data_IF_414689661828
#
_entry.id   IF_414689661828
#
_cell.length_a   1.000
_cell.length_b   1.000
_cell.length_c   1.000
_cell.angle_alpha   90.00
_cell.angle_beta   90.00
_cell.angle_gamma   90.00
#
_symmetry.space_group_name_H-M   'P 1'
#
loop_
_entity.id
_entity.type
_entity.pdbx_description
1 polymer ?
#
# COMPACT_ATOMS: atom_id res chain seq x y z
N UNK A 1 -4.53 -8.12 6.62
CA UNK A 1 -3.44 -7.65 6.62
C UNK A 1 -3.17 -6.03 7.78
N UNK A 2 -3.01 -6.51 8.23
CA UNK A 2 -3.27 -5.29 9.08
C UNK A 2 -1.83 -4.28 8.91
N UNK A 3 -2.07 -3.38 7.62
CA UNK A 3 -0.54 -3.01 7.55
C UNK A 3 -1.20 -1.29 7.59
N UNK A 4 -2.21 -0.64 7.98
CA UNK A 4 -2.33 0.60 8.16
C UNK A 4 -3.72 0.14 9.40
N UNK A 5 -4.50 1.42 10.28
CA UNK A 5 -5.57 1.30 10.70
C UNK A 5 -6.33 1.90 9.82
N UNK A 6 -7.29 0.74 9.73
CA UNK A 6 -8.78 0.69 8.68
C UNK A 6 -9.35 1.93 9.13
N UNK A 7 -9.97 2.04 10.37
CA UNK A 7 -10.38 2.83 10.81
C UNK A 7 -10.10 4.61 10.55
N UNK A 8 -9.31 4.86 10.57
CA UNK A 8 -8.12 6.01 10.22
C UNK A 8 -8.85 6.06 9.06
N UNK A 9 -7.98 5.10 8.06
CA UNK A 9 -8.02 5.48 6.68
C UNK A 9 -9.39 5.09 6.02
N UNK A 10 -10.32 4.66 6.26
CA UNK A 10 -11.65 4.78 6.10
C UNK A 10 -11.98 6.26 6.37
N UNK A 11 -11.90 6.81 7.48
CA UNK A 11 -12.36 7.88 7.99
C UNK A 11 -11.65 9.07 7.39
N UNK A 12 -10.93 9.13 6.67
CA UNK A 12 -10.15 10.13 5.89
C UNK A 12 -10.30 10.25 4.45
N UNK A 13 -10.82 8.66 3.73
CA UNK A 13 -11.58 8.76 2.56
C UNK A 13 -13.11 8.78 2.65
N UNK A 14 -13.36 8.60 3.06
CA UNK A 14 -15.32 8.82 3.07
C UNK A 14 -15.17 10.87 3.55
N UNK A 15 -14.24 11.26 4.22
CA UNK A 15 -14.07 12.69 4.35
C UNK A 15 -14.18 13.87 3.39
N UNK A 16 -15.03 14.08 2.66
CA UNK A 16 -14.59 14.86 1.42
C UNK A 16 -14.15 16.19 1.86
N UNK A 17 -13.66 16.44 3.13
CA UNK A 17 -13.42 18.48 3.88
C UNK A 17 -12.16 18.22 4.12
N UNK A 18 -11.84 17.29 3.75
CA UNK A 18 -9.85 17.12 4.37
C UNK A 18 -9.81 17.26 5.95
N UNK A 19 -11.25 17.19 6.66
CA UNK A 19 -11.27 17.41 8.47
C UNK A 19 -10.13 16.46 9.09
N UNK A 20 -10.51 14.70 8.46
CA UNK A 20 -10.11 13.87 9.18
C UNK A 20 -8.74 13.53 9.03
N UNK A 21 -7.98 14.47 7.85
CA UNK A 21 -6.50 14.33 7.52
C UNK A 21 -6.36 14.42 6.28
N UNK A 22 -4.76 13.89 6.23
CA UNK A 22 -4.39 13.65 4.30
C UNK A 22 -3.97 12.07 3.87
N UNK A 23 -4.50 11.67 3.34
CA UNK A 23 -3.77 9.98 3.19
C UNK A 23 -2.80 10.56 1.81
N UNK A 24 -1.72 10.16 1.91
CA UNK A 24 -1.15 9.48 0.74
C UNK A 24 -1.53 8.67 -0.11
N UNK A 25 -1.44 9.54 -1.07
CA UNK A 25 -2.15 9.22 -2.48
C UNK A 25 -1.24 7.83 -3.18
N UNK A 26 0.18 7.59 -2.95
CA UNK A 26 0.36 6.40 -3.41
C UNK A 26 -0.58 5.56 -2.41
N UNK A 27 -0.33 5.31 -1.08
CA UNK A 27 -1.05 4.72 -0.56
C UNK A 27 -2.08 4.29 -0.77
N UNK A 28 -3.44 5.49 -0.79
CA UNK A 28 -4.66 5.10 -1.46
C UNK A 28 -4.28 4.10 -2.52
N UNK A 29 -3.99 4.58 -4.19
CA UNK A 29 -3.79 4.08 -5.13
C UNK A 29 -3.26 2.10 -4.74
N UNK A 30 -2.44 1.62 -3.93
CA UNK A 30 -2.00 0.68 -3.80
C UNK A 30 -2.84 -0.48 -3.07
N UNK A 31 -3.78 0.68 -2.19
CA UNK A 31 -5.59 -0.36 -1.26
C UNK A 31 -5.87 -0.24 -2.50
N UNK A 32 -6.41 0.83 -3.06
CA UNK A 32 -7.05 0.38 -4.40
C UNK A 32 -7.30 -0.96 -5.54
N UNK A 33 -5.99 -0.82 -5.76
CA UNK A 33 -4.99 -2.16 -6.09
C UNK A 33 -5.53 -3.39 -5.32
N UNK A 34 -4.82 -3.36 -4.04
CA UNK A 34 -5.48 -5.04 -3.50
C UNK A 34 -6.69 -4.71 -3.04
N UNK A 35 -7.70 -4.02 -2.89
CA UNK A 35 -9.25 -4.22 -2.82
C UNK A 35 -9.68 -4.69 -4.60
N UNK A 36 -9.29 -4.33 -5.19
CA UNK A 36 -10.13 -4.23 -6.77
C UNK A 36 -9.77 -6.00 -6.81
N UNK A 37 -8.93 -7.00 -5.86
CA UNK A 37 -9.09 -8.35 -5.89
C UNK A 37 -10.44 -8.66 -5.70
N UNK A 38 -11.04 -8.02 -4.49
CA UNK A 38 -12.12 -8.68 -3.38
C UNK A 38 -13.43 -8.42 -3.71
N UNK A 39 -13.04 -7.11 -4.04
CA UNK A 39 -14.43 -6.08 -3.90
C UNK A 39 -15.46 -6.76 -5.54
N UNK A 40 -16.50 -6.75 -5.21
CA UNK A 40 -17.94 -7.19 -6.38
C UNK A 40 -17.61 -6.70 -7.36
N UNK A 41 -17.96 -7.47 -8.56
CA UNK A 41 -17.51 -6.89 -10.04
C UNK A 41 -18.55 -5.65 -10.19
N UNK A 42 -19.63 -5.21 -9.64
CA UNK A 42 -20.46 -3.79 -9.80
C UNK A 42 -20.05 -2.88 -9.41
N UNK A 43 -19.33 -2.82 -8.96
CA UNK A 43 -18.68 -1.51 -8.16
C UNK A 43 -17.26 -1.14 -9.36
N UNK A 44 -17.09 -2.31 -9.61
CA UNK A 44 -15.64 -2.13 -10.58
C UNK A 44 -15.88 -1.33 -11.88
N UNK A 45 -17.13 -2.18 -12.50
CA UNK A 45 -17.93 -1.47 -13.74
C UNK A 45 -18.70 0.03 -13.15
N UNK A 46 -19.13 -0.18 -12.24
CA UNK A 46 -19.68 1.43 -11.88
C UNK A 46 -18.18 2.67 -11.95
N UNK A 47 -17.20 2.10 -11.66
CA UNK A 47 -15.98 2.76 -11.61
C UNK A 47 -15.53 2.90 -13.33
N UNK A 48 -15.95 2.55 -14.42
CA UNK A 48 -15.68 2.51 -15.55
C UNK A 48 -14.98 1.10 -16.01
N UNK A 49 -14.28 -0.35 -15.66
CA UNK A 49 -13.78 -1.11 -15.92
C UNK A 49 -14.33 -2.15 -15.79
N UNK A 50 -13.98 -2.59 -17.28
CA UNK A 50 -14.84 -3.67 -18.12
C UNK A 50 -14.45 -5.26 -17.50
N UNK A 51 -12.89 -5.76 -16.71
CA UNK A 51 -12.74 -6.89 -16.33
C UNK A 51 -12.22 -6.43 -14.82
N UNK A 52 -11.87 -7.11 -14.33
CA UNK A 52 -11.35 -6.88 -12.47
C UNK A 52 -9.89 -6.81 -13.04
N UNK A 53 -9.21 -7.49 -14.20
CA UNK A 53 -7.58 -7.37 -14.47
C UNK A 53 -7.48 -6.23 -15.18
N UNK A 54 -8.95 -5.42 -16.01
CA UNK A 54 -8.56 -4.12 -15.94
C UNK A 54 -8.19 -3.15 -15.01
N UNK A 55 -9.11 -3.45 -14.02
CA UNK A 55 -9.42 -2.45 -12.43
C UNK A 55 -7.75 -2.85 -12.17
N UNK A 56 -7.24 -4.03 -11.52
CA UNK A 56 -6.31 -4.54 -11.11
C UNK A 56 -5.02 -3.77 -11.75
N UNK A 57 -5.09 -3.84 -13.25
CA UNK A 57 -3.68 -3.04 -14.08
C UNK A 57 -3.54 -1.98 -13.61
N UNK A 58 -4.63 -1.08 -13.93
CA UNK A 58 -4.66 0.57 -13.66
C UNK A 58 -4.47 0.81 -12.54
N UNK A 59 -5.05 -0.13 -11.26
CA UNK A 59 -4.35 0.85 -10.00
C UNK A 59 -2.54 0.53 -9.61
N UNK A 60 -2.40 -0.94 -10.40
CA UNK A 60 -0.97 -1.22 -9.97
C UNK A 60 -0.11 -0.29 -10.89
N UNK A 61 -0.44 0.12 -12.03
CA UNK A 61 -0.16 1.23 -12.89
C UNK A 61 0.32 2.45 -12.04
N UNK A 62 -0.62 3.10 -11.58
CA UNK A 62 -0.75 4.59 -10.86
C UNK A 62 0.02 4.39 -9.91
N UNK A 63 0.21 3.62 -9.13
CA UNK A 63 0.74 3.11 -7.71
C UNK A 63 2.32 2.95 -8.24
N UNK A 64 2.95 2.17 -9.31
CA UNK A 64 3.76 2.34 -9.73
C UNK A 64 4.69 3.76 -10.29
N UNK A 65 4.16 4.25 -10.94
CA UNK A 65 4.10 5.46 -11.56
C UNK A 65 4.18 6.36 -10.21
N UNK A 66 3.45 6.73 -9.00
CA UNK A 66 3.66 7.29 -7.67
C UNK A 66 5.11 6.74 -7.11
N UNK A 67 5.66 6.05 -6.91
CA UNK A 67 6.63 5.21 -6.84
C UNK A 67 7.83 5.64 -7.53
N UNK A 68 8.01 5.25 -9.10
CA UNK A 68 8.71 5.71 -9.80
C UNK A 68 8.91 7.06 -9.83
N UNK A 69 7.94 8.05 -9.95
CA UNK A 69 7.97 9.53 -9.95
C UNK A 69 8.61 10.14 -8.22
N UNK A 70 9.14 8.85 -7.05
CA UNK A 70 9.59 9.46 -6.02
C UNK A 70 8.72 9.90 -5.36
N UNK A 71 7.21 9.96 -5.45
CA UNK A 71 6.18 11.29 -4.89
C UNK A 71 5.87 10.89 -3.16
N UNK A 72 6.44 9.94 -3.01
CA UNK A 72 6.28 9.95 -1.22
C UNK A 72 7.17 9.92 -0.49
N UNK A 73 7.74 10.66 0.10
CA UNK A 73 8.87 10.95 1.25
C UNK A 73 9.04 9.79 2.51
N UNK A 74 7.56 9.55 2.85
CA UNK A 74 7.45 8.57 4.16
C UNK A 74 7.94 7.37 3.39
N UNK A 75 8.99 6.87 4.28
CA UNK A 75 9.40 5.62 4.19
C UNK A 75 8.43 4.28 4.49
N UNK A 76 7.34 4.62 5.46
CA UNK A 76 6.66 3.70 6.38
C UNK A 76 5.67 3.72 5.23
N UNK A 77 4.90 4.60 4.60
CA UNK A 77 4.11 4.23 3.47
C UNK A 77 4.62 3.81 2.78
N UNK A 78 5.92 4.15 2.00
CA UNK A 78 6.37 3.44 0.86
C UNK A 78 6.67 2.08 1.01
N UNK A 79 6.93 1.31 2.53
CA UNK A 79 6.99 -0.12 2.56
C UNK A 79 5.55 -0.81 3.00
N UNK A 80 4.67 0.11 2.96
CA UNK A 80 2.95 -0.36 3.17
C UNK A 80 2.69 -0.56 1.57
N UNK A 81 3.22 0.29 0.65
CA UNK A 81 2.36 -0.09 -0.49
C UNK A 81 3.18 -0.64 -1.24
N UNK A 82 4.25 -1.04 -0.98
CA UNK A 82 5.48 -2.16 -1.69
C UNK A 82 4.87 -3.32 -1.45
N UNK A 83 4.90 -3.93 -0.38
CA UNK A 83 4.00 -4.52 0.41
C UNK A 83 2.52 -5.00 -0.42
N UNK A 84 1.94 -4.31 -0.39
CA UNK A 84 0.25 -4.21 -1.17
C UNK A 84 0.12 -4.76 -2.43
N UNK A 85 2.01 -3.99 -3.06
CA UNK A 85 2.21 -4.32 -5.01
C UNK A 85 2.26 -5.70 -4.98
N UNK A 86 2.83 -6.51 -3.70
CA UNK A 86 3.57 -8.11 -3.81
C UNK A 86 2.08 -8.81 -4.11
N UNK A 87 1.22 -8.48 -3.84
CA UNK A 87 -0.39 -9.40 -4.39
C UNK A 87 -0.36 -9.15 -6.02
N UNK A 88 0.49 -8.20 -6.68
CA UNK A 88 0.33 -8.46 -8.59
C UNK A 88 0.65 -10.14 -8.84
N UNK A 89 0.30 -10.44 -9.39
CA UNK A 89 0.34 -11.64 -10.47
C UNK A 89 -0.36 -11.90 -11.29
N UNK A 90 -0.06 -10.88 -12.79
CA UNK A 90 -0.40 -11.20 -14.07
C UNK A 90 -0.45 -12.69 -15.02
N UNK A 91 0.83 -12.49 -15.20
CA UNK A 91 0.81 -13.83 -15.76
C UNK A 91 2.82 -14.24 -15.27
N UNK A 92 3.09 -15.24 -15.86
CA UNK A 92 4.25 -16.09 -15.21
C UNK A 92 5.92 -15.16 -15.89
N UNK A 93 5.11 -14.42 -17.11
CA UNK A 93 6.59 -13.48 -18.00
C UNK A 93 6.21 -12.06 -17.82
N UNK A 94 5.85 -11.70 -16.72
CA UNK A 94 6.20 -10.04 -16.67
C UNK A 94 7.43 -9.66 -15.81
N UNK A 95 7.65 -9.01 -16.25
CA UNK A 95 9.49 -8.52 -16.36
C UNK A 95 9.63 -8.35 -14.65
N UNK A 96 8.73 -7.97 -14.09
CA UNK A 96 9.44 -7.70 -12.64
C UNK A 96 7.98 -8.46 -11.88
N UNK A 97 8.86 -9.28 -11.35
CA UNK A 97 7.89 -10.64 -10.82
C UNK A 97 7.88 -9.79 -9.11
N UNK A 98 6.38 -10.57 -8.60
CA UNK A 98 6.67 -10.17 -7.01
C UNK A 98 7.68 -10.04 -6.24
N UNK A 99 8.75 -11.51 -6.35
CA UNK A 99 10.07 -11.06 -6.18
C UNK A 99 10.99 -9.81 -6.06
N UNK A 100 10.80 -8.90 -6.93
CA UNK A 100 11.80 -7.62 -7.13
C UNK A 100 10.71 -6.98 -5.89
N UNK A 101 9.55 -6.70 -5.96
CA UNK A 101 8.62 -5.75 -5.30
C UNK A 101 9.09 -6.65 -3.80
N UNK A 102 9.12 -7.60 -3.43
CA UNK A 102 9.40 -8.36 -2.13
C UNK A 102 10.74 -7.65 -1.48
N UNK A 103 11.62 -7.83 -2.40
CA UNK A 103 12.99 -7.63 -2.35
C UNK A 103 13.42 -6.12 -2.32
N UNK A 104 12.53 -5.07 -2.51
CA UNK A 104 12.48 -3.80 -2.56
C UNK A 104 11.87 -3.64 -1.20
N UNK A 105 10.93 -3.68 -0.83
CA UNK A 105 10.07 -3.78 0.29
C UNK A 105 10.77 -4.32 1.80
N UNK A 106 11.43 -5.74 1.57
CA UNK A 106 12.30 -5.56 2.90
C UNK A 106 13.52 -4.85 3.03
N UNK A 107 14.54 -4.56 1.58
CA UNK A 107 15.35 -3.91 1.90
C UNK A 107 15.59 -2.30 2.77
N UNK A 108 13.95 -1.46 2.25
CA UNK A 108 13.72 -0.28 2.65
C UNK A 108 13.32 -0.73 4.00
N UNK A 109 12.15 -2.01 4.52
CA UNK A 109 12.47 -2.13 5.73
C UNK A 109 13.51 -2.38 6.58
N UNK A 110 14.61 -3.02 6.25
CA UNK A 110 15.43 -3.18 6.74
C UNK A 110 16.19 -1.51 7.02
N UNK A 111 16.17 -0.55 5.91
CA UNK A 111 16.81 0.46 5.97
C UNK A 111 16.21 1.99 7.24
N UNK A 112 14.82 1.10 7.20
CA UNK A 112 14.15 1.96 7.80
C UNK A 112 14.32 1.49 9.88
N UNK A 113 14.72 -0.11 9.80
CA UNK A 113 15.05 -0.67 11.36
C UNK A 113 13.91 -1.06 11.40
N UNK A 114 12.74 -2.02 10.54
CA UNK A 114 12.02 -2.10 11.01
C UNK A 114 12.11 -3.28 11.87
N UNK A 115 12.85 -4.27 11.50
CA UNK A 115 14.02 -5.60 11.73
C UNK A 115 13.83 -5.13 13.18
N UNK A 116 14.60 -4.22 14.04
CA UNK A 116 14.62 -3.25 15.22
C UNK A 116 13.52 -3.50 16.35
N UNK A 117 13.40 -3.93 17.27
CA UNK A 117 12.44 -3.77 18.40
C UNK A 117 12.27 -2.07 19.33
N UNK A 118 11.23 -1.93 18.56
CA UNK A 118 11.09 -0.78 18.78
C UNK A 118 10.85 -0.19 20.32
N UNK A 119 11.10 -1.28 21.42
CA UNK A 119 11.15 -0.92 22.99
C UNK A 119 12.23 -0.06 23.41
N UNK A 120 13.26 0.19 22.48
CA UNK A 120 14.63 1.12 22.65
C UNK A 120 14.08 2.60 22.04
N UNK A 121 13.51 2.98 21.68
CA UNK A 121 13.25 4.24 20.98
C UNK A 121 12.02 5.03 21.30
N UNK A 122 12.17 6.38 21.58
CA UNK A 122 11.62 7.20 22.15
C UNK A 122 10.20 7.51 20.81
N UNK A 123 9.03 6.46 20.63
CA UNK A 123 8.59 6.82 19.19
C UNK A 123 7.01 5.91 20.45
N UNK A 124 6.16 7.17 19.67
CA UNK A 124 4.26 6.62 20.27
C UNK A 124 4.46 5.18 20.59
N UNK A 125 3.42 5.17 21.41
CA UNK A 125 3.48 3.22 21.63
C UNK A 125 2.11 3.08 20.15
N UNK A 126 1.64 3.78 19.82
CA UNK A 126 0.96 3.32 18.20
C UNK A 126 1.84 3.08 17.00
N UNK A 127 2.75 3.82 16.59
CA UNK A 127 3.89 4.03 16.44
C UNK A 127 4.57 2.70 15.81
N UNK A 128 4.68 2.74 17.46
CA UNK A 128 5.76 1.15 17.53
C UNK A 128 4.73 -0.37 17.57
N UNK A 129 3.54 -0.41 17.75
CA UNK A 129 2.81 -1.88 17.19
C UNK A 129 2.45 -1.71 15.53
N UNK A 130 1.95 -0.43 14.90
CA UNK A 130 2.02 -0.37 13.90
C UNK A 130 4.00 -0.76 12.96
N UNK A 131 5.09 -0.27 13.74
CA UNK A 131 5.74 -1.35 13.24
C UNK A 131 6.21 -2.70 13.23
N UNK A 132 5.92 -2.89 14.43
CA UNK A 132 5.53 -4.77 14.88
C UNK A 132 4.80 -5.40 13.65
N UNK A 133 3.42 -4.66 13.44
CA UNK A 133 2.49 -5.29 12.45
C UNK A 133 3.39 -5.32 11.17
N UNK A 134 3.85 -4.39 10.52
CA UNK A 134 4.52 -4.20 9.54
C UNK A 134 5.66 -4.77 9.25
N UNK A 135 6.17 -5.59 10.27
CA UNK A 135 7.86 -6.59 10.34
C UNK A 135 6.81 -7.60 10.43
N UNK A 136 6.28 -8.30 10.99
CA UNK A 136 6.04 -9.85 11.01
C UNK A 136 5.21 -10.30 9.95
#
# INVERSE_FOLDING_TARGET
MPLMDLNSFLGTVNSRDGKNGQLSLLLYQAVMFAASAFVDMKYLREGGYTTRKAARKSFFQKTRLLYDFDYEADRLVLVQALLLMTYWYETPDDQKDTWHWMGVAISLAHTIGLHRNPGSTSMAPAKQKLWKRIWW
#
